data_IF_541204054828
#
_entry.id   IF_541204054828
#
_cell.length_a   1.000
_cell.length_b   1.000
_cell.length_c   1.000
_cell.angle_alpha   90.00
_cell.angle_beta   90.00
_cell.angle_gamma   90.00
#
_symmetry.space_group_name_H-M   'P 1'
#
loop_
_entity.id
_entity.type
_entity.pdbx_description
1 polymer ?
#
# COMPACT_ATOMS: atom_id res chain seq x y z
N UNK A 1 0.65 15.01 -13.49
CA UNK A 1 0.10 14.14 -12.35
C UNK A 1 1.14 13.58 -11.52
N UNK A 2 1.75 14.24 -10.25
CA UNK A 2 3.35 13.31 -9.96
C UNK A 2 2.65 12.10 -9.39
N UNK A 3 3.26 11.01 -9.78
CA UNK A 3 3.00 9.50 -9.34
C UNK A 3 3.61 9.59 -7.50
N UNK A 4 2.62 8.65 -7.09
CA UNK A 4 2.99 8.70 -5.23
C UNK A 4 4.37 7.47 -5.29
N UNK A 5 5.39 8.29 -5.10
CA UNK A 5 6.81 7.83 -4.70
C UNK A 5 6.77 6.65 -3.43
N UNK A 6 7.24 5.82 -3.69
CA UNK A 6 7.69 4.48 -2.27
C UNK A 6 8.26 5.09 -1.52
N UNK A 7 7.94 5.49 0.09
CA UNK A 7 9.06 5.81 0.74
C UNK A 7 10.29 4.94 1.13
N UNK A 8 10.88 5.37 1.37
CA UNK A 8 12.72 4.46 1.43
C UNK A 8 12.52 4.17 3.42
N UNK A 9 11.69 4.55 3.68
CA UNK A 9 12.02 4.65 5.08
C UNK A 9 10.09 4.82 6.09
N UNK A 10 10.49 4.90 7.05
CA UNK A 10 9.32 4.73 7.91
C UNK A 10 8.38 6.25 8.62
N UNK A 11 9.87 6.80 8.26
CA UNK A 11 9.99 8.14 9.35
C UNK A 11 9.82 9.32 8.10
N UNK A 12 9.85 8.64 6.96
CA UNK A 12 9.38 9.65 5.91
C UNK A 12 7.85 9.37 4.92
N UNK A 13 7.31 7.59 5.26
CA UNK A 13 6.30 7.96 4.85
C UNK A 13 4.90 8.34 5.75
N UNK A 14 4.71 9.42 4.87
CA UNK A 14 3.55 10.20 5.26
C UNK A 14 1.86 9.25 3.81
N UNK A 15 1.92 8.47 3.34
CA UNK A 15 0.64 7.28 2.58
C UNK A 15 1.21 6.14 3.36
N UNK A 16 -0.22 5.81 3.90
CA UNK A 16 -0.38 3.96 3.59
C UNK A 16 -1.49 3.61 2.58
N UNK A 17 -0.56 2.54 1.50
CA UNK A 17 -1.51 1.74 0.57
C UNK A 17 -2.23 0.39 1.49
N UNK A 18 -3.26 0.26 1.38
CA UNK A 18 -4.30 -0.48 1.82
C UNK A 18 -5.83 -1.25 0.63
N UNK A 19 -5.55 -2.34 1.05
CA UNK A 19 -6.73 -3.06 0.41
C UNK A 19 -8.25 -3.18 1.05
N UNK A 20 -9.22 -2.38 0.26
CA UNK A 20 -10.74 -2.34 1.13
C UNK A 20 -11.14 -2.52 0.04
N UNK A 21 -12.15 -3.70 0.44
CA UNK A 21 -13.31 -4.57 -0.49
C UNK A 21 -13.01 -4.67 -1.70
N UNK A 22 -11.71 -5.22 -1.90
CA UNK A 22 -11.30 -5.22 -3.13
C UNK A 22 -10.28 -4.60 -4.26
N UNK A 23 -10.54 -3.14 -3.49
CA UNK A 23 -10.01 -1.92 -3.89
C UNK A 23 -8.87 -1.81 -3.15
N UNK A 24 -7.66 -0.71 -3.97
CA UNK A 24 -6.57 0.30 -3.52
C UNK A 24 -6.91 1.36 -3.30
N UNK A 25 -6.72 1.58 -1.49
CA UNK A 25 -6.79 2.68 -1.21
C UNK A 25 -5.07 3.40 -0.62
N UNK A 26 -5.53 4.99 -0.64
CA UNK A 26 -4.17 5.71 -0.47
C UNK A 26 -4.63 6.53 1.16
N UNK A 27 -4.45 6.34 2.22
CA UNK A 27 -4.61 7.05 3.45
C UNK A 27 -3.64 7.41 4.17
N UNK A 28 -4.06 9.11 4.36
CA UNK A 28 -2.77 10.04 4.99
C UNK A 28 -2.39 9.50 6.34
N UNK A 29 -1.44 9.18 6.96
CA UNK A 29 -0.51 8.87 8.15
C UNK A 29 -0.39 10.16 8.99
N UNK A 30 -0.85 11.48 8.27
CA UNK A 30 -0.77 12.65 9.24
C UNK A 30 -0.68 13.76 8.27
N UNK A 31 -1.31 14.83 8.69
CA UNK A 31 -1.49 16.05 7.53
C UNK A 31 -0.03 16.09 7.05
N UNK A 32 -0.77 16.38 6.12
CA UNK A 32 0.64 16.99 4.54
C UNK A 32 0.35 18.44 4.72
N UNK A 33 1.19 18.82 4.81
CA UNK A 33 1.21 20.64 4.47
C UNK A 33 1.15 20.54 2.48
N UNK A 34 0.81 21.88 1.85
CA UNK A 34 0.93 22.11 0.15
C UNK A 34 2.24 21.86 -0.11
N UNK A 35 2.30 21.01 -1.17
CA UNK A 35 3.76 20.52 -1.75
C UNK A 35 4.24 20.08 -1.15
N UNK A 36 3.52 19.12 -0.20
CA UNK A 36 4.50 18.08 0.06
C UNK A 36 4.29 16.47 -0.56
N UNK A 37 6.11 16.19 -1.12
CA UNK A 37 6.04 14.94 -1.62
C UNK A 37 5.12 13.66 -1.19
N UNK A 38 4.24 12.92 -1.98
CA UNK A 38 3.99 12.05 -1.29
C UNK A 38 4.32 10.43 -1.30
N UNK A 39 4.58 10.18 -0.12
CA UNK A 39 5.82 9.02 -0.02
C UNK A 39 4.98 7.54 0.70
N UNK A 40 4.23 6.71 -0.25
CA UNK A 40 3.68 5.70 0.04
C UNK A 40 4.57 4.63 0.71
N UNK A 41 3.97 3.92 1.47
CA UNK A 41 4.41 2.27 1.75
C UNK A 41 3.40 1.80 2.05
N UNK A 42 3.35 -0.09 2.11
CA UNK A 42 2.54 -0.98 2.02
C UNK A 42 1.87 -1.19 3.56
N UNK A 43 0.65 -0.87 3.97
CA UNK A 43 0.44 -1.51 5.18
C UNK A 43 0.99 -3.13 5.64
N UNK A 44 0.93 -3.25 6.77
CA UNK A 44 1.07 -4.97 7.12
C UNK A 44 -0.08 -5.97 6.85
N UNK A 45 -1.31 -5.01 6.59
CA UNK A 45 -2.53 -5.92 6.47
C UNK A 45 -2.57 -6.33 4.58
N UNK A 46 -2.36 -5.40 3.88
CA UNK A 46 -1.64 -5.47 2.57
C UNK A 46 -0.37 -6.74 2.26
N UNK A 47 0.73 -5.84 3.20
CA UNK A 47 1.30 -6.99 2.74
C UNK A 47 0.92 -8.41 2.78
N UNK A 48 0.36 -8.46 3.93
CA UNK A 48 0.05 -10.32 4.17
C UNK A 48 -0.81 -10.61 3.56
N UNK A 49 -2.37 -9.80 3.02
CA UNK A 49 -3.17 -9.94 1.87
C UNK A 49 -2.69 -10.66 0.50
N UNK A 50 -1.18 -9.93 0.12
CA UNK A 50 -0.01 -10.10 -1.39
C UNK A 50 0.49 -11.50 -1.02
N UNK A 51 1.18 -11.40 0.77
CA UNK A 51 1.76 -12.68 0.68
C UNK A 51 0.72 -14.59 0.72
N UNK A 52 -0.52 -13.89 1.56
CA UNK A 52 -1.57 -14.77 1.54
C UNK A 52 -1.61 -15.53 -0.26
N UNK A 53 -1.19 -16.50 -0.42
CA UNK A 53 -1.64 -16.82 -2.08
C UNK A 53 -2.77 -17.09 -1.94
N UNK A 54 -3.53 -16.51 -3.36
CA UNK A 54 -5.05 -16.69 -3.21
C UNK A 54 -5.80 -18.25 -3.23
N UNK A 55 -6.25 -18.44 -1.66
CA UNK A 55 -6.79 -19.79 -1.66
C UNK A 55 -8.28 -19.79 -2.58
N UNK A 56 -7.75 -19.99 -4.23
CA UNK A 56 -9.07 -19.97 -4.94
C UNK A 56 -8.85 -21.76 -5.53
N UNK A 57 -9.58 -22.15 -6.26
CA UNK A 57 -9.77 -23.59 -6.58
C UNK A 57 -9.07 -23.64 -7.76
N UNK A 58 -7.64 -23.29 -7.90
CA UNK A 58 -7.04 -23.62 -9.71
C UNK A 58 -5.12 -23.58 -9.07
N UNK A 59 -5.06 -23.80 -7.77
CA UNK A 59 -3.40 -24.55 -7.81
C UNK A 59 -3.26 -25.13 -8.85
N UNK A 60 -2.55 -24.94 -10.21
CA UNK A 60 -1.47 -25.83 -11.21
C UNK A 60 -0.78 -27.05 -10.46
N UNK A 61 -1.46 -28.11 -10.43
CA UNK A 61 -0.48 -29.25 -10.23
C UNK A 61 0.55 -28.68 -11.22
N UNK A 62 1.63 -28.85 -10.72
CA UNK A 62 3.33 -29.34 -11.49
C UNK A 62 3.52 -31.26 -10.70
#
# INVERSE_FOLDING_TARGET
>A
MDDVNYSPSKRRQNLVVLLFNGDIYYRTLRNLGPNEELLGGYSTSFSKSLLEKPRGPGALKE
#
